data_IF_844195217711
#
_entry.id   IF_844195217711
#
_cell.length_a   1.000
_cell.length_b   1.000
_cell.length_c   1.000
_cell.angle_alpha   90.00
_cell.angle_beta   90.00
_cell.angle_gamma   90.00
#
_symmetry.space_group_name_H-M   'P 1'
#
loop_
_entity.id
_entity.type
_entity.pdbx_description
1 polymer ?
#
# COMPACT_ATOMS: atom_id res chain seq x y z
N UNK A 1 -19.54 2.74 8.20
CA UNK A 1 -19.87 3.23 7.01
C UNK A 1 -20.90 2.01 6.35
N UNK A 2 -22.58 2.00 6.03
CA UNK A 2 -22.68 1.62 5.03
C UNK A 2 -23.03 1.59 4.13
N UNK A 3 -22.54 1.22 3.18
CA UNK A 3 -22.24 1.43 1.19
C UNK A 3 -23.29 0.34 0.39
N UNK A 4 -24.42 -0.48 1.75
CA UNK A 4 -25.35 -1.14 0.63
C UNK A 4 -23.65 -2.19 -0.32
N UNK A 5 -24.43 -1.90 -1.32
CA UNK A 5 -24.22 -3.04 -2.65
C UNK A 5 -23.07 -2.01 -3.06
N UNK A 6 -22.67 -0.75 -2.97
CA UNK A 6 -21.72 0.42 -3.19
C UNK A 6 -20.31 -0.15 -2.74
N UNK A 7 -19.17 -0.09 -3.44
CA UNK A 7 -17.76 -0.05 -3.16
C UNK A 7 -17.47 1.73 -2.36
N UNK A 8 -17.18 1.32 -1.09
CA UNK A 8 -16.42 2.43 -0.31
C UNK A 8 -15.58 2.79 -1.15
N UNK A 9 -15.27 4.13 -1.75
CA UNK A 9 -14.35 4.85 -2.05
C UNK A 9 -13.63 5.97 -1.34
N UNK A 10 -12.32 6.49 -1.04
CA UNK A 10 -11.86 7.68 -0.33
C UNK A 10 -12.14 8.95 -1.21
N UNK A 11 -13.09 9.52 -1.45
CA UNK A 11 -13.90 10.50 -2.24
C UNK A 11 -14.37 11.54 -0.99
N UNK A 12 -14.56 12.64 -1.42
CA UNK A 12 -14.94 14.14 -1.16
C UNK A 12 -16.19 13.47 -0.36
N UNK A 13 -17.27 12.59 -0.65
CA UNK A 13 -18.65 12.76 0.06
C UNK A 13 -18.18 11.55 1.24
N UNK A 14 -17.18 10.63 1.36
CA UNK A 14 -16.79 9.88 2.58
C UNK A 14 -15.95 10.41 3.25
N UNK A 15 -15.45 11.73 2.71
CA UNK A 15 -14.53 12.41 3.76
C UNK A 15 -15.97 13.41 4.21
N UNK A 16 -16.52 14.08 3.75
CA UNK A 16 -17.18 14.71 4.11
C UNK A 16 -18.51 13.99 5.27
N UNK A 17 -18.82 13.13 5.25
CA UNK A 17 -19.54 12.16 6.43
C UNK A 17 -18.73 12.05 7.25
N UNK A 18 -17.45 11.82 7.39
CA UNK A 18 -16.51 11.47 8.60
C UNK A 18 -16.53 12.86 8.90
N UNK A 19 -16.51 14.27 8.30
CA UNK A 19 -15.99 16.01 9.29
C UNK A 19 -17.45 15.49 9.58
N UNK A 20 -18.81 15.50 9.10
CA UNK A 20 -20.02 15.41 9.93
C UNK A 20 -20.05 14.95 11.47
N UNK A 21 -19.50 13.81 11.20
CA UNK A 21 -20.07 13.13 12.41
C UNK A 21 -19.21 13.16 13.13
N UNK A 22 -18.22 13.69 13.47
CA UNK A 22 -17.07 14.44 14.28
C UNK A 22 -17.64 15.31 14.89
N UNK A 23 -17.52 15.32 16.56
CA UNK A 23 -17.94 16.11 17.68
C UNK A 23 -16.81 17.13 17.62
N UNK A 24 -17.16 18.29 18.03
CA UNK A 24 -16.32 19.60 18.39
C UNK A 24 -15.30 19.37 19.53
N UNK A 25 -15.34 18.49 20.49
CA UNK A 25 -14.67 18.03 21.61
C UNK A 25 -13.61 16.58 20.88
N UNK A 26 -13.84 16.48 20.21
CA UNK A 26 -13.05 14.96 19.58
C UNK A 26 -11.40 15.19 19.80
N UNK A 27 -11.04 14.19 20.73
CA UNK A 27 -9.52 14.65 21.05
C UNK A 27 -8.55 13.15 20.26
N UNK A 28 -9.31 12.35 19.57
CA UNK A 28 -8.51 11.25 19.02
C UNK A 28 -9.72 10.29 18.27
N UNK A 29 -9.31 9.69 16.88
CA UNK A 29 -10.11 8.89 16.12
C UNK A 29 -9.72 7.55 15.90
N UNK A 30 -10.34 7.14 16.09
CA UNK A 30 -10.02 5.63 16.30
C UNK A 30 -10.42 5.01 14.61
N UNK A 31 -10.03 5.09 13.65
CA UNK A 31 -10.55 3.99 12.46
C UNK A 31 -10.38 2.57 12.76
N UNK A 32 -11.66 1.56 12.10
CA UNK A 32 -11.65 0.65 12.52
C UNK A 32 -11.86 0.15 11.24
N UNK A 33 -11.36 -0.44 10.63
CA UNK A 33 -11.51 -0.99 8.81
C UNK A 33 -9.85 -1.47 8.27
N UNK A 34 -10.25 -1.35 6.81
CA UNK A 34 -8.77 -1.55 6.06
C UNK A 34 -8.47 -0.14 5.43
N UNK A 35 -7.92 -0.34 4.02
CA UNK A 35 -7.14 0.84 3.58
C UNK A 35 -7.94 1.74 3.46
N UNK A 36 -9.53 1.58 2.95
CA UNK A 36 -10.13 3.00 2.20
C UNK A 36 -10.98 3.86 3.49
N UNK A 37 -10.80 2.92 5.20
CA UNK A 37 -11.08 3.73 6.19
C UNK A 37 -9.66 4.39 6.59
N UNK A 38 -9.00 3.57 6.65
CA UNK A 38 -7.52 4.21 6.93
C UNK A 38 -7.43 5.49 6.64
N UNK A 39 -7.35 5.91 4.74
CA UNK A 39 -6.78 6.60 4.41
C UNK A 39 -8.22 7.79 4.44
N UNK A 40 -9.10 7.65 4.47
CA UNK A 40 -10.21 8.57 5.10
C UNK A 40 -9.91 9.24 6.08
N UNK A 41 -9.91 8.71 7.19
CA UNK A 41 -9.87 9.29 8.55
C UNK A 41 -8.15 9.82 8.77
N UNK A 42 -7.15 9.41 8.32
CA UNK A 42 -6.16 9.68 8.24
C UNK A 42 -5.61 11.38 7.88
N UNK A 43 -6.64 11.50 6.27
CA UNK A 43 -6.57 12.77 5.48
C UNK A 43 -7.69 13.73 6.42
N UNK A 44 -8.58 12.85 7.04
CA UNK A 44 -9.57 14.34 7.73
C UNK A 44 -8.72 14.90 9.08
N UNK A 45 -7.95 13.76 9.48
CA UNK A 45 -7.27 13.78 11.21
C UNK A 45 -6.10 14.62 10.84
N UNK A 46 -5.24 14.33 9.37
CA UNK A 46 -4.53 14.94 9.14
C UNK A 46 -5.00 16.57 8.83
N UNK A 47 -5.87 17.10 8.48
CA UNK A 47 -6.38 18.20 8.15
C UNK A 47 -7.03 19.13 9.52
N UNK A 48 -7.65 18.40 10.52
CA UNK A 48 -8.16 18.82 11.68
C UNK A 48 -7.04 18.55 12.89
N UNK A 49 -5.65 18.77 12.19
CA UNK A 49 -4.59 18.39 13.52
C UNK A 49 -5.15 17.30 14.42
N UNK A 50 -5.94 16.27 14.58
CA UNK A 50 -6.13 15.26 15.36
C UNK A 50 -4.92 13.92 15.69
N UNK A 51 -4.98 13.33 16.31
CA UNK A 51 -4.35 12.12 16.55
C UNK A 51 -5.46 10.81 15.93
N UNK A 52 -4.94 9.86 15.67
CA UNK A 52 -5.90 8.68 15.07
C UNK A 52 -4.61 7.28 15.15
N UNK A 53 -5.53 6.13 15.39
CA UNK A 53 -5.25 5.18 15.94
C UNK A 53 -6.06 3.78 14.52
N UNK A 54 -5.29 3.09 14.17
CA UNK A 54 -6.20 1.97 12.93
C UNK A 54 -6.18 0.79 13.71
N UNK A 55 -7.75 0.29 13.80
CA UNK A 55 -7.26 -1.17 13.80
C UNK A 55 -8.09 -1.51 12.74
N UNK A 56 -6.71 -2.28 12.17
CA UNK A 56 -6.89 -3.17 11.10
C UNK A 56 -7.81 -4.26 11.01
N UNK A 57 -8.72 -4.25 10.11
CA UNK A 57 -9.32 -5.65 9.97
C UNK A 57 -9.24 -6.43 8.84
N UNK A 58 -8.42 -5.88 8.20
CA UNK A 58 -7.61 -6.59 7.20
C UNK A 58 -6.56 -6.47 6.79
N UNK A 59 -5.39 -7.46 6.46
CA UNK A 59 -4.01 -6.91 6.01
C UNK A 59 -3.93 -6.81 4.36
N UNK A 60 -4.27 -5.83 3.81
CA UNK A 60 -4.98 -5.36 2.58
C UNK A 60 -3.83 -4.48 1.56
N UNK A 61 -2.85 -3.67 2.48
CA UNK A 61 -2.17 -2.80 2.05
C UNK A 61 -1.38 -2.37 2.78
N UNK A 62 -0.04 -1.52 2.30
CA UNK A 62 0.96 -1.00 3.23
C UNK A 62 1.12 0.13 3.44
N UNK A 63 -0.36 1.22 3.21
CA UNK A 63 -0.68 2.20 3.39
C UNK A 63 -0.54 2.73 4.88
N UNK A 64 -1.12 2.00 6.00
CA UNK A 64 -1.84 2.13 7.23
C UNK A 64 -0.43 3.03 7.74
N UNK A 65 0.42 2.95 7.78
CA UNK A 65 1.58 3.30 8.55
C UNK A 65 2.10 4.23 7.86
N UNK A 66 1.67 4.45 6.59
CA UNK A 66 2.41 5.53 5.31
C UNK A 66 2.25 7.28 5.81
N UNK A 67 2.83 8.28 5.25
CA UNK A 67 2.50 9.82 5.40
C UNK A 67 2.41 9.95 4.30
N UNK A 68 1.39 9.32 3.05
CA UNK A 68 0.34 9.25 2.68
C UNK A 68 -0.68 9.07 2.57
N UNK A 69 -1.98 9.93 2.34
CA UNK A 69 -3.60 9.10 1.62
C UNK A 69 -3.86 9.31 0.51
N UNK A 70 -3.78 8.00 0.05
CA UNK A 70 -4.57 7.86 -1.16
C UNK A 70 -6.16 8.53 -1.54
N UNK A 71 -6.46 9.31 -1.89
CA UNK A 71 -7.71 9.53 -1.92
C UNK A 71 -8.30 10.00 -3.24
N UNK A 72 -9.35 10.16 -3.80
CA UNK A 72 -10.01 10.68 -5.25
C UNK A 72 -10.20 11.97 -4.93
N UNK A 73 -10.02 12.57 -5.89
CA UNK A 73 -11.08 14.19 -6.07
C UNK A 73 -11.30 14.53 -7.08
N UNK A 74 -12.81 14.73 -7.50
CA UNK A 74 -13.13 14.88 -9.19
C UNK A 74 -12.55 13.50 -10.34
N UNK A 75 -12.85 13.23 -9.62
CA UNK A 75 -12.70 11.94 -10.46
C UNK A 75 -11.11 11.60 -10.35
N UNK A 76 -10.18 12.31 -9.83
CA UNK A 76 -8.77 11.76 -9.99
C UNK A 76 -7.70 11.42 -8.44
N UNK A 77 -7.12 10.24 -8.78
CA UNK A 77 -6.53 9.89 -7.83
C UNK A 77 -5.71 10.63 -7.42
N UNK A 78 -5.33 10.91 -5.97
CA UNK A 78 -3.74 11.66 -5.81
C UNK A 78 -3.58 11.41 -4.34
N UNK A 79 -2.27 11.22 -3.82
CA UNK A 79 -2.16 11.25 -2.29
C UNK A 79 -1.46 12.20 -1.33
N UNK A 80 -2.26 13.19 -1.02
CA UNK A 80 -1.64 14.39 -0.45
C UNK A 80 -0.82 13.73 0.63
N UNK A 81 0.16 14.55 1.45
CA UNK A 81 0.99 14.34 2.55
C UNK A 81 -0.08 14.39 3.73
N UNK A 82 0.06 13.46 4.73
CA UNK A 82 -0.90 13.67 5.49
C UNK A 82 0.03 12.70 7.05
N UNK A 83 -0.71 12.83 8.33
CA UNK A 83 0.17 12.38 9.60
C UNK A 83 0.23 11.43 9.12
N UNK A 84 1.21 10.54 10.38
CA UNK A 84 1.14 9.17 10.33
C UNK A 84 0.24 8.26 11.32
N UNK A 85 -0.16 7.36 12.00
CA UNK A 85 -0.81 7.28 12.56
C UNK A 85 -0.05 6.87 14.06
N UNK A 86 -0.81 7.32 15.43
CA UNK A 86 -0.15 7.35 16.15
C UNK A 86 -0.42 6.19 16.72
N UNK A 87 -0.97 5.09 16.44
CA UNK A 87 -0.90 3.35 16.63
C UNK A 87 -1.93 2.86 15.61
N UNK A 88 -1.14 1.34 15.63
CA UNK A 88 -2.18 0.66 14.39
C UNK A 88 -2.03 -0.65 15.62
N UNK A 89 -3.35 -1.27 15.56
CA UNK A 89 -3.61 -2.71 16.15
C UNK A 89 -4.11 -3.82 15.29
N UNK A 90 -3.45 -4.42 14.78
CA UNK A 90 -3.87 -5.44 13.96
C UNK A 90 -3.66 -7.24 15.07
N UNK A 91 -5.04 -7.32 15.78
CA UNK A 91 -6.00 -8.66 16.13
C UNK A 91 -5.75 -9.75 14.82
N UNK A 92 -4.69 -10.58 14.66
CA UNK A 92 -5.09 -11.93 14.12
C UNK A 92 -6.31 -12.92 14.75
N UNK A 93 -6.84 -12.72 15.43
CA UNK A 93 -8.53 -13.36 15.36
C UNK A 93 -9.57 -12.51 14.54
N UNK A 94 -8.66 -11.13 14.66
CA UNK A 94 -10.00 -10.09 13.71
C UNK A 94 -9.43 -10.42 12.09
N UNK A 95 -8.18 -10.74 12.28
CA UNK A 95 -7.56 -10.60 10.50
C UNK A 95 -7.77 -11.72 10.17
N UNK A 96 -8.01 -13.14 10.44
CA UNK A 96 -8.80 -14.26 10.33
C UNK A 96 -10.44 -13.95 9.52
N UNK A 97 -11.04 -12.97 10.12
CA UNK A 97 -11.98 -12.72 9.22
C UNK A 97 -12.36 -12.35 7.89
N UNK A 98 -11.35 -11.56 7.69
CA UNK A 98 -11.05 -10.65 6.58
C UNK A 98 -11.64 -11.96 5.40
N UNK A 99 -12.26 -10.98 4.44
CA UNK A 99 -12.64 -11.49 2.86
C UNK A 99 -11.25 -11.83 2.33
N UNK A 100 -11.14 -13.12 1.58
CA UNK A 100 -10.05 -13.94 1.08
C UNK A 100 -9.57 -12.92 0.29
N UNK A 101 -10.15 -11.75 -0.32
CA UNK A 101 -9.72 -11.06 -1.45
C UNK A 101 -8.77 -9.79 -0.97
N UNK A 102 -9.36 -9.83 0.20
CA UNK A 102 -8.58 -8.56 0.92
C UNK A 102 -6.66 -8.92 1.77
N UNK A 103 -6.82 -10.19 1.65
CA UNK A 103 -5.75 -11.21 1.84
C UNK A 103 -4.77 -11.60 1.10
N UNK A 104 -5.39 -11.52 0.03
CA UNK A 104 -4.71 -11.95 -1.60
C UNK A 104 -4.71 -10.38 -1.70
N UNK A 105 -5.15 -8.97 -1.60
CA UNK A 105 -4.71 -7.69 -2.07
C UNK A 105 -3.60 -7.67 -1.39
N UNK A 106 -3.34 -8.14 0.61
CA UNK A 106 -2.34 -7.42 0.92
C UNK A 106 -1.24 -8.45 0.33
N UNK A 107 -0.63 -9.59 0.19
CA UNK A 107 0.26 -10.11 -0.21
C UNK A 107 0.73 -9.81 -2.05
N UNK A 108 -0.47 -9.06 -2.58
CA UNK A 108 -0.22 -8.58 -3.97
C UNK A 108 0.64 -7.51 -3.54
N UNK A 109 0.33 -6.81 -2.78
CA UNK A 109 1.19 -5.40 -3.05
C UNK A 109 2.29 -5.32 -1.78
N UNK A 110 2.38 -6.79 -0.96
CA UNK A 110 3.87 -6.98 -0.47
C UNK A 110 4.85 -7.51 -1.94
N UNK A 111 4.10 -8.75 -2.55
CA UNK A 111 4.98 -8.84 -3.67
C UNK A 111 5.32 -7.65 -4.99
N UNK A 112 4.69 -6.74 -5.00
CA UNK A 112 4.67 -5.49 -5.63
C UNK A 112 6.65 -5.32 -5.33
N UNK A 113 7.24 -5.27 -3.84
CA UNK A 113 8.28 -4.50 -3.36
C UNK A 113 9.42 -5.15 -4.24
N UNK A 114 9.21 -6.40 -4.31
CA UNK A 114 10.16 -7.14 -5.24
C UNK A 114 10.88 -6.05 -6.14
N UNK A 115 9.90 -5.83 -7.37
CA UNK A 115 9.79 -4.54 -8.46
C UNK A 115 10.18 -3.21 -8.13
N UNK A 116 9.44 -2.52 -6.65
CA UNK A 116 9.84 -1.44 -6.89
C UNK A 116 11.22 -1.62 -5.86
N UNK A 117 12.10 -2.56 -5.96
CA UNK A 117 13.25 -2.23 -4.76
C UNK A 117 14.06 -1.82 -6.37
N UNK A 118 14.04 -2.63 -6.96
CA UNK A 118 14.44 -2.77 -8.55
C UNK A 118 14.17 -1.41 -9.26
N UNK A 119 13.28 -1.21 -9.39
CA UNK A 119 13.05 0.35 -10.34
C UNK A 119 13.90 1.62 -8.92
N UNK A 120 13.53 1.75 -7.57
CA UNK A 120 14.37 2.31 -7.16
C UNK A 120 15.93 2.36 -7.45
N UNK A 121 16.34 1.17 -7.21
CA UNK A 121 18.19 1.21 -7.81
C UNK A 121 18.41 1.69 -9.09
N UNK A 122 16.88 1.16 -10.12
CA UNK A 122 17.20 2.01 -11.82
C UNK A 122 17.11 3.49 -11.24
N UNK A 123 16.43 4.08 -10.61
CA UNK A 123 16.10 5.30 -10.49
C UNK A 123 17.42 6.25 -10.06
N UNK A 124 18.27 5.20 -9.00
CA UNK A 124 19.63 5.61 -8.50
C UNK A 124 20.66 6.20 -9.70
N UNK A 125 20.40 4.93 -10.62
CA UNK A 125 21.63 4.98 -11.41
C UNK A 125 20.85 5.60 -12.63
N UNK A 126 19.64 6.08 -13.06
CA UNK A 126 19.72 7.26 -14.35
C UNK A 126 19.20 8.57 -13.95
N UNK A 127 19.11 8.66 -12.36
CA UNK A 127 19.10 10.16 -12.33
C UNK A 127 19.56 10.57 -10.65
N UNK A 128 20.54 9.44 -10.43
CA UNK A 128 20.73 9.76 -9.31
C UNK A 128 20.13 10.00 -7.87
N UNK A 129 18.83 9.21 -8.03
CA UNK A 129 18.14 9.25 -6.79
C UNK A 129 18.62 8.93 -5.28
N UNK A 130 18.18 9.19 -4.06
CA UNK A 130 18.74 9.10 -2.65
C UNK A 130 18.19 7.84 -2.49
N UNK A 131 18.81 6.66 -2.04
CA UNK A 131 18.58 5.16 -2.16
C UNK A 131 19.31 5.36 -0.37
N UNK A 132 18.19 4.60 0.60
CA UNK A 132 18.21 4.05 1.82
C UNK A 132 18.36 2.91 2.04
N UNK A 133 19.88 2.43 2.07
CA UNK A 133 20.24 0.75 2.31
C UNK A 133 19.65 0.41 3.60
N UNK A 134 19.26 0.91 4.72
CA UNK A 134 18.16 0.52 5.89
C UNK A 134 17.23 0.72 5.46
N UNK A 135 16.49 0.86 4.84
CA UNK A 135 14.89 1.17 4.01
C UNK A 135 14.97 -0.60 3.24
N UNK A 136 15.79 -0.40 2.53
CA UNK A 136 15.69 -1.99 1.39
C UNK A 136 15.82 -2.73 2.44
N UNK A 137 16.82 -3.14 3.44
CA UNK A 137 17.13 -4.44 4.17
C UNK A 137 15.57 -4.30 4.93
N UNK A 138 15.52 -3.31 5.61
CA UNK A 138 13.72 -3.40 6.67
C UNK A 138 13.06 -4.48 5.41
N UNK A 139 12.67 -3.46 4.23
CA UNK A 139 11.73 -3.97 3.57
C UNK A 139 12.67 -5.69 2.69
N UNK A 140 13.22 -6.01 2.62
CA UNK A 140 13.52 -7.53 2.18
C UNK A 140 13.30 -8.31 3.16
N UNK A 141 13.31 -7.85 4.13
CA UNK A 141 13.66 -8.98 6.02
C UNK A 141 12.29 -9.21 5.57
N UNK A 142 11.06 -8.12 5.88
CA UNK A 142 9.83 -8.23 6.14
C UNK A 142 9.07 -9.35 5.03
N UNK A 143 9.70 -8.74 3.82
CA UNK A 143 9.54 -9.94 2.33
C UNK A 143 9.61 -11.31 2.90
N UNK A 144 11.04 -11.52 3.18
CA UNK A 144 11.77 -12.73 3.21
C UNK A 144 10.76 -13.79 4.02
N UNK A 145 10.15 -13.05 5.38
CA UNK A 145 9.66 -13.55 6.43
C UNK A 145 8.55 -14.07 6.18
N UNK A 146 7.45 -13.07 5.43
CA UNK A 146 5.93 -13.41 4.84
C UNK A 146 6.34 -14.43 3.45
N UNK A 147 7.11 -14.43 2.71
CA UNK A 147 7.23 -15.66 1.67
C UNK A 147 7.22 -16.82 2.65
N UNK A 148 8.30 -16.73 3.21
CA UNK A 148 8.78 -18.30 4.16
C UNK A 148 7.02 -18.47 4.83
N UNK A 149 6.06 -17.67 5.24
CA UNK A 149 4.70 -18.20 5.28
C UNK A 149 3.56 -17.91 4.42
N UNK A 150 4.06 -17.72 3.52
CA UNK A 150 2.89 -17.41 2.40
C UNK A 150 1.55 -18.58 2.04
N UNK A 151 2.00 -19.82 2.65
CA UNK A 151 1.34 -20.97 2.30
C UNK A 151 -0.11 -21.41 3.17
N UNK A 152 0.12 -20.40 4.05
CA UNK A 152 -0.44 -20.92 5.23
C UNK A 152 -1.62 -19.78 5.35
N UNK A 153 -1.81 -18.47 4.48
CA UNK A 153 -2.10 -17.23 4.06
C UNK A 153 -3.59 -17.75 3.38
N UNK A 154 -3.76 -19.44 2.75
CA UNK A 154 -4.73 -19.93 2.66
C UNK A 154 -5.76 -20.40 3.23
N UNK A 155 -5.15 -20.66 4.47
CA UNK A 155 -5.88 -21.41 5.80
C UNK A 155 -5.96 -20.75 6.54
N UNK A 156 -5.74 -18.99 6.34
CA UNK A 156 -5.72 -17.89 7.46
C UNK A 156 -5.35 -17.89 8.83
N UNK A 157 -3.91 -18.78 8.87
CA UNK A 157 -3.23 -19.16 9.49
C UNK A 157 -2.93 -17.99 10.44
N UNK A 158 -3.28 -17.59 11.76
CA UNK A 158 -2.03 -16.84 12.58
C UNK A 158 -1.21 -15.56 12.40
N UNK A 159 -0.15 -17.50 12.19
CA UNK A 159 1.18 -16.58 11.90
C UNK A 159 1.47 -16.08 10.86
N UNK A 160 1.08 -16.75 9.61
CA UNK A 160 1.25 -15.96 8.32
C UNK A 160 0.26 -14.53 8.33
N UNK A 161 -0.75 -14.25 8.46
CA UNK A 161 -1.59 -13.59 8.87
C UNK A 161 -0.42 -11.89 9.35
N UNK A 162 -0.06 -12.37 11.07
CA UNK A 162 0.81 -11.43 11.54
C UNK A 162 2.12 -11.13 10.59
N UNK A 163 2.55 -12.32 10.02
CA UNK A 163 3.89 -11.75 9.07
C UNK A 163 3.31 -10.95 7.91
N UNK A 164 2.41 -11.35 7.17
CA UNK A 164 1.69 -10.68 5.88
C UNK A 164 1.39 -9.16 6.76
N UNK A 165 0.59 -8.84 8.15
CA UNK A 165 0.52 -7.83 8.30
C UNK A 165 1.71 -6.61 8.40
N UNK A 166 2.75 -7.47 9.40
CA UNK A 166 4.38 -6.84 9.73
C UNK A 166 4.96 -6.68 8.31
N UNK A 167 4.72 -7.19 7.41
CA UNK A 167 5.29 -6.67 6.39
C UNK A 167 4.69 -5.60 5.70
N UNK A 168 3.44 -5.30 5.81
CA UNK A 168 2.85 -4.14 4.88
C UNK A 168 3.35 -3.46 6.06
N UNK A 169 3.17 -3.07 7.19
CA UNK A 169 3.41 -2.44 8.04
C UNK A 169 4.72 -1.71 7.76
N UNK A 170 6.07 -2.65 8.34
CA UNK A 170 7.40 -1.96 7.71
C UNK A 170 7.62 -1.28 6.10
N UNK A 171 7.06 -1.86 5.58
CA UNK A 171 6.82 -1.10 4.21
C UNK A 171 6.42 0.31 4.40
N UNK A 172 5.15 0.82 5.23
CA UNK A 172 5.24 1.84 5.51
C UNK A 172 5.75 2.41 6.21
N UNK A 173 6.37 1.80 7.38
CA UNK A 173 7.80 2.44 7.97
C UNK A 173 8.29 3.06 7.54
N UNK A 174 9.07 2.04 6.26
CA UNK A 174 10.14 2.11 5.05
C UNK A 174 9.69 4.04 4.28
N UNK A 175 8.87 3.85 4.02
CA UNK A 175 8.32 5.27 3.23
C UNK A 175 8.34 6.03 4.02
N UNK A 176 8.02 6.22 5.17
CA UNK A 176 7.80 7.12 5.99
C UNK A 176 9.26 8.04 6.75
N UNK A 177 10.09 7.13 6.60
CA UNK A 177 11.77 7.41 7.20
C UNK A 177 12.05 7.88 6.27
N UNK A 178 12.21 7.58 4.76
CA UNK A 178 12.70 8.69 3.74
C UNK A 178 11.61 9.43 2.93
N UNK A 179 10.48 9.76 3.46
CA UNK A 179 9.20 10.54 2.82
C UNK A 179 8.99 10.50 1.57
N UNK A 180 9.23 9.42 0.77
CA UNK A 180 9.02 8.99 -0.60
C UNK A 180 8.50 7.59 -0.74
N UNK A 181 7.98 7.04 -1.56
CA UNK A 181 6.71 5.89 -1.83
C UNK A 181 8.18 4.90 -2.50
N UNK A 182 9.32 5.41 -2.45
CA UNK A 182 10.26 4.24 -3.42
C UNK A 182 10.50 2.64 -3.00
N UNK A 183 10.48 2.44 -1.68
CA UNK A 183 10.82 1.61 -1.03
C UNK A 183 9.20 0.61 -0.84
N UNK A 184 8.20 1.07 -1.61
CA UNK A 184 6.86 0.34 -1.88
C UNK A 184 6.16 0.44 -2.97
N UNK A 185 6.80 1.58 -3.85
CA UNK A 185 6.21 2.13 -5.06
C UNK A 185 6.92 1.90 -6.50
N UNK A 186 7.00 1.31 -7.18
CA UNK A 186 7.67 1.53 -8.50
C UNK A 186 6.28 1.40 -10.16
N UNK A 187 7.13 1.06 -10.94
CA UNK A 187 6.10 0.87 -11.88
C UNK A 187 5.30 -0.11 -12.00
N UNK A 188 5.00 -0.72 -11.22
CA UNK A 188 4.02 -2.09 -11.14
C UNK A 188 2.94 -1.25 -9.93
N UNK A 189 3.09 -0.27 -9.40
CA UNK A 189 2.03 0.58 -8.65
C UNK A 189 1.46 1.51 -9.84
N UNK A 190 2.26 2.28 -10.61
CA UNK A 190 1.77 3.06 -11.34
C UNK A 190 1.08 2.74 -12.71
N UNK A 191 1.11 0.94 -12.77
CA UNK A 191 0.10 0.50 -13.88
C UNK A 191 -1.36 -0.05 -13.13
N UNK A 192 -1.17 -0.33 -11.40
CA UNK A 192 -2.36 -0.21 -10.75
C UNK A 192 -3.28 0.88 -11.10
N UNK A 193 -2.50 2.06 -10.30
CA UNK A 193 -2.81 3.16 -10.53
C UNK A 193 -3.99 3.60 -11.87
N UNK A 194 -3.04 3.76 -13.17
CA UNK A 194 -3.56 3.44 -14.44
C UNK A 194 -4.65 2.88 -14.09
N UNK A 195 -5.25 1.86 -14.09
CA UNK A 195 -5.98 0.56 -14.48
C UNK A 195 -7.27 0.83 -13.65
N UNK A 196 -7.10 1.63 -11.88
CA UNK A 196 -8.28 1.76 -11.02
C UNK A 196 -8.60 3.25 -11.92
N UNK A 197 -7.78 4.40 -11.63
CA UNK A 197 -8.59 5.40 -13.04
C UNK A 197 -9.26 4.91 -13.98
N UNK A 198 -8.97 4.02 -14.65
CA UNK A 198 -9.60 3.68 -16.24
C UNK A 198 -11.26 3.15 -15.41
N UNK A 199 -10.62 2.01 -14.53
CA UNK A 199 -12.06 1.22 -14.23
C UNK A 199 -12.76 2.09 -13.85
N UNK A 200 -12.78 3.54 -13.21
CA UNK A 200 -13.79 4.19 -12.30
C UNK A 200 -14.07 5.33 -13.36
N UNK A 201 -13.37 5.63 -14.70
CA UNK A 201 -13.63 6.94 -15.82
C UNK A 201 -14.56 5.80 -16.41
N UNK A 202 -14.48 4.86 -16.61
CA UNK A 202 -15.57 3.56 -17.11
C UNK A 202 -17.35 3.62 -16.57
N UNK A 203 -17.17 3.82 -15.09
CA UNK A 203 -17.97 3.46 -14.31
C UNK A 203 -18.26 1.82 -13.50
N UNK A 204 -16.90 1.27 -13.94
CA UNK A 204 -16.68 0.18 -13.38
C UNK A 204 -16.17 0.11 -11.79
N UNK A 205 -16.11 -0.67 -11.32
CA UNK A 205 -15.52 -0.88 -9.92
C UNK A 205 -14.03 -1.70 -10.09
N UNK A 206 -13.09 -1.01 -9.62
CA UNK A 206 -11.68 -1.71 -9.67
C UNK A 206 -11.61 -2.76 -8.72
N UNK A 207 -10.91 -3.60 -9.13
CA UNK A 207 -10.32 -4.64 -8.23
C UNK A 207 -9.23 -3.47 -6.93
N UNK A 208 -9.05 -4.32 -5.93
CA UNK A 208 -8.68 -4.03 -4.56
C UNK A 208 -7.09 -3.61 -5.49
N UNK A 209 -6.77 -2.63 -4.80
CA UNK A 209 -5.14 -1.64 -4.80
C UNK A 209 -4.31 -3.06 -5.37
N UNK A 210 -4.00 -3.65 -3.99
CA UNK A 210 -3.52 -5.03 -3.84
C UNK A 210 -3.21 -6.45 -4.89
N UNK A 211 -4.38 -6.47 -5.10
CA UNK A 211 -4.64 -7.69 -6.44
C UNK A 211 -4.17 -6.69 -7.76
N UNK A 212 -4.36 -5.91 -7.98
CA UNK A 212 -4.05 -5.33 -9.34
C UNK A 212 -2.09 -5.01 -9.54
N UNK A 213 -1.38 -4.87 -7.96
CA UNK A 213 -0.29 -4.66 -8.01
C UNK A 213 0.61 -5.93 -8.03
N UNK A 214 0.01 -7.06 -7.68
CA UNK A 214 0.38 -8.09 -7.78
C UNK A 214 0.13 -8.82 -9.13
N UNK A 215 -1.03 -8.12 -10.12
CA UNK A 215 -0.95 -8.86 -11.43
C UNK A 215 0.18 -7.89 -12.37
N UNK A 216 0.28 -6.54 -11.91
CA UNK A 216 1.44 -6.02 -12.39
C UNK A 216 2.75 -6.16 -12.29
N UNK A 217 3.03 -6.85 -11.15
CA UNK A 217 4.80 -7.01 -10.73
C UNK A 217 5.08 -8.03 -11.66
N UNK A 218 4.31 -9.52 -12.45
CA UNK A 218 5.40 -10.58 -13.23
C UNK A 218 5.69 -9.15 -14.54
N UNK A 219 4.50 -8.56 -14.80
CA UNK A 219 4.50 -8.00 -16.37
C UNK A 219 5.86 -6.95 -15.99
N UNK A 220 5.91 -6.07 -15.04
CA UNK A 220 7.28 -5.21 -15.01
C UNK A 220 8.85 -5.92 -15.01
N UNK A 221 8.49 -6.99 -13.95
CA UNK A 221 9.48 -8.01 -13.62
C UNK A 221 10.32 -8.54 -15.09
N UNK A 222 9.20 -9.12 -15.82
CA UNK A 222 9.52 -9.19 -16.72
C UNK A 222 10.15 -7.94 -17.86
N UNK A 223 9.86 -7.06 -18.14
CA UNK A 223 10.05 -6.09 -18.62
C UNK A 223 11.77 -5.97 -18.24
N UNK A 224 11.93 -5.85 -16.91
CA UNK A 224 13.31 -5.31 -16.07
C UNK A 224 14.05 -6.96 -16.62
N UNK A 225 13.45 -7.78 -17.00
CA UNK A 225 14.23 -8.84 -17.18
C UNK A 225 14.76 -9.16 -19.06
N UNK A 226 14.04 -8.82 -19.85
CA UNK A 226 14.15 -8.06 -21.13
C UNK A 226 15.34 -6.88 -21.27
N UNK A 227 15.08 -5.69 -20.46
CA UNK A 227 15.78 -4.55 -20.40
C UNK A 227 17.62 -5.35 -19.59
N UNK A 228 17.32 -5.74 -18.83
CA UNK A 228 18.95 -6.56 -18.49
C UNK A 228 19.82 -6.96 -19.95
N UNK A 229 18.86 -7.97 -20.53
CA UNK A 229 19.14 -8.80 -21.84
C UNK A 229 19.73 -7.77 -22.79
N UNK A 230 19.16 -6.57 -22.90
CA UNK A 230 19.21 -5.40 -23.66
C UNK A 230 20.33 -4.93 -23.34
N UNK A 231 20.66 -4.64 -22.33
CA UNK A 231 21.63 -3.83 -21.74
C UNK A 231 23.18 -4.84 -21.24
N UNK A 232 22.52 -6.48 -21.51
CA UNK A 232 23.95 -7.20 -21.65
C UNK A 232 24.57 -7.41 -22.59
N UNK A 233 23.70 -6.80 -24.04
CA UNK A 233 24.87 -6.71 -24.99
C UNK A 233 26.52 -6.20 -24.80
N UNK A 234 27.57 -6.71 -25.70
CA UNK A 234 28.94 -7.16 -25.65
C UNK A 234 29.57 -5.94 -25.18
N UNK A 235 29.43 -4.75 -24.60
CA UNK A 235 29.98 -3.98 -24.02
C UNK A 235 29.62 -3.60 -22.53
N UNK A 236 29.26 -4.41 -21.75
CA UNK A 236 28.47 -4.77 -20.89
C UNK A 236 29.83 -3.78 -19.44
N UNK A 237 30.17 -3.15 -19.64
CA UNK A 237 31.02 -2.71 -18.43
C UNK A 237 30.38 -1.35 -17.34
N UNK A 238 29.01 -1.67 -17.97
CA UNK A 238 27.42 -0.73 -17.26
C UNK A 238 27.23 -1.10 -16.13
N UNK A 239 27.25 -2.83 -15.59
CA UNK A 239 26.81 -3.59 -14.77
C UNK A 239 27.85 -4.20 -13.62
N UNK A 240 28.59 -3.49 -13.26
CA UNK A 240 28.97 -3.58 -11.57
C UNK A 240 28.17 -3.11 -10.20
#
# INVERSE_FOLDING_TARGET
FDTGDDILIPDEKTLGRIVQEQDLDTSLMVAVGSGVINDSVKFVTSRSGLPYIIVATAPSMDGYVADGAPIFSQGYKYSPVAHLTYGLVGDTDILKTAPQDLIQAGYGDVVGKITAIADWDLAVKANNDYRCDTCVTLVNRALDKCFAKAEGLKDRDPESLGALLEALTLTGVAMALVNISRPASGAEHMLSHFWEMDYIARGLNPNHHGIQVGVATPIIARFFEELADMLCLPNSDYIQ
#
